data_IF_171466314305
#
_entry.id   IF_171466314305
#
_cell.length_a   1.000
_cell.length_b   1.000
_cell.length_c   1.000
_cell.angle_alpha   90.00
_cell.angle_beta   90.00
_cell.angle_gamma   90.00
#
_symmetry.space_group_name_H-M   'P 1'
#
loop_
_entity.id
_entity.type
_entity.pdbx_description
1 polymer ?
#
# COMPACT_ATOMS: atom_id res chain seq x y z
N UNK A 1 45.79 14.70 -16.11
CA UNK A 1 47.23 13.77 -15.93
C UNK A 1 47.39 13.94 -14.61
N UNK A 2 47.52 15.21 -13.73
CA UNK A 2 49.16 15.51 -12.72
C UNK A 2 47.77 14.38 -11.57
N UNK A 3 46.44 14.47 -11.27
CA UNK A 3 45.84 13.46 -10.67
C UNK A 3 45.87 12.47 -10.41
N UNK A 4 46.18 11.55 -10.86
CA UNK A 4 46.69 10.29 -11.76
C UNK A 4 47.87 10.30 -11.13
N UNK A 5 49.27 10.76 -11.68
CA UNK A 5 50.25 10.89 -11.00
C UNK A 5 50.64 11.05 -9.74
N UNK A 6 50.35 11.75 -8.65
CA UNK A 6 50.21 12.24 -7.57
C UNK A 6 49.64 10.61 -6.66
N UNK A 7 48.35 10.28 -7.00
CA UNK A 7 47.66 9.28 -6.86
C UNK A 7 48.85 7.55 -6.93
N UNK A 8 49.16 7.47 -7.77
CA UNK A 8 50.10 6.09 -8.02
C UNK A 8 51.69 6.55 -7.40
N UNK A 9 51.93 8.08 -7.06
CA UNK A 9 53.16 8.14 -5.62
C UNK A 9 52.99 8.09 -4.26
N UNK A 10 51.64 8.30 -4.17
CA UNK A 10 50.90 8.14 -2.93
C UNK A 10 50.51 6.36 -2.65
N UNK A 11 50.12 5.79 -3.92
CA UNK A 11 50.17 3.94 -3.42
C UNK A 11 51.44 4.01 -3.21
N UNK A 12 52.52 4.17 -3.85
CA UNK A 12 53.61 3.75 -3.28
C UNK A 12 54.79 3.99 -2.37
N UNK A 13 54.06 4.85 -1.30
CA UNK A 13 54.43 5.87 -0.03
C UNK A 13 53.67 5.11 1.15
N UNK A 14 52.72 4.33 0.51
CA UNK A 14 52.26 3.60 1.84
C UNK A 14 52.52 2.30 2.02
N UNK A 15 52.47 2.29 3.60
CA UNK A 15 53.04 1.07 4.38
C UNK A 15 52.11 0.00 3.69
N UNK A 16 52.57 -0.79 3.83
CA UNK A 16 51.71 -2.05 2.79
C UNK A 16 50.49 -2.90 3.97
N UNK A 17 50.53 -2.44 5.22
CA UNK A 17 49.08 -2.86 6.08
C UNK A 17 48.19 -2.10 6.04
N UNK A 18 48.18 -1.05 5.94
CA UNK A 18 47.32 0.13 5.66
C UNK A 18 46.88 0.26 4.04
N UNK A 19 47.20 -0.35 3.19
CA UNK A 19 46.95 0.01 1.93
C UNK A 19 46.55 -1.09 1.72
N UNK A 20 46.24 -2.42 2.19
CA UNK A 20 45.86 -3.89 1.98
C UNK A 20 44.67 -3.92 2.62
N UNK A 21 44.10 -2.89 3.70
CA UNK A 21 42.78 -3.04 4.81
C UNK A 21 41.95 -1.89 3.85
N UNK A 22 42.92 -0.58 3.49
CA UNK A 22 41.92 0.18 2.60
C UNK A 22 41.54 -0.40 1.36
N UNK A 23 42.22 -1.12 0.24
CA UNK A 23 41.92 -2.34 -0.41
C UNK A 23 40.76 -3.24 -0.30
N UNK A 24 40.48 -3.85 0.72
CA UNK A 24 40.05 -4.82 1.24
C UNK A 24 38.31 -3.74 1.61
N UNK A 25 38.20 -2.46 2.15
CA UNK A 25 37.25 -2.15 2.45
C UNK A 25 36.51 -1.65 1.16
N UNK A 26 37.49 -1.03 0.67
CA UNK A 26 36.57 -0.53 -1.00
C UNK A 26 36.08 -1.63 -1.98
N UNK A 27 37.02 -2.88 -1.41
CA UNK A 27 36.53 -3.92 -2.52
C UNK A 27 35.28 -4.55 -1.76
N UNK A 28 34.83 -4.46 -0.37
CA UNK A 28 33.62 -4.47 0.38
C UNK A 28 32.43 -3.66 0.35
N UNK A 29 32.55 -2.08 0.15
CA UNK A 29 31.74 -1.32 -0.43
C UNK A 29 31.12 -1.39 -2.11
N UNK A 30 32.68 -1.77 -2.87
CA UNK A 30 32.03 -1.58 -3.97
C UNK A 30 31.10 -3.44 -4.41
N UNK A 31 31.16 -4.01 -3.82
CA UNK A 31 30.75 -5.44 -3.88
C UNK A 31 29.21 -5.19 -3.24
N UNK A 32 29.24 -4.41 -2.30
CA UNK A 32 27.52 -3.97 -1.78
C UNK A 32 27.22 -3.31 -2.40
N UNK A 33 27.60 -2.44 -3.07
CA UNK A 33 27.02 -1.68 -4.24
C UNK A 33 26.03 -2.24 -5.71
N UNK A 34 27.34 -2.98 -5.90
CA UNK A 34 27.00 -4.06 -7.22
C UNK A 34 25.73 -4.64 -6.71
N UNK A 35 26.03 -5.67 -5.61
CA UNK A 35 24.91 -6.20 -4.95
C UNK A 35 23.34 -5.68 -4.76
N UNK A 36 23.03 -4.41 -4.41
CA UNK A 36 21.87 -3.78 -4.20
C UNK A 36 21.63 -3.47 -5.68
N UNK A 37 22.83 -3.02 -6.73
CA UNK A 37 22.33 -2.42 -8.18
C UNK A 37 21.54 -3.56 -8.97
N UNK A 38 22.35 -4.86 -9.22
CA UNK A 38 21.87 -6.14 -9.49
C UNK A 38 20.67 -6.70 -9.15
N UNK A 39 20.52 -6.06 -7.43
CA UNK A 39 19.08 -6.57 -6.91
C UNK A 39 18.27 -5.63 -7.24
N UNK A 40 18.29 -4.50 -6.94
CA UNK A 40 17.37 -3.54 -7.90
C UNK A 40 16.63 -3.50 -9.26
N UNK A 41 17.37 -3.92 -10.31
CA UNK A 41 17.49 -4.35 -11.43
C UNK A 41 16.99 -5.43 -11.67
N UNK A 42 16.88 -6.69 -10.84
CA UNK A 42 16.26 -8.11 -11.13
C UNK A 42 14.62 -7.72 -10.56
N UNK A 43 14.19 -6.59 -9.52
CA UNK A 43 12.61 -6.38 -9.38
C UNK A 43 12.62 -5.44 -10.30
N UNK A 44 13.05 -4.72 -11.62
CA UNK A 44 12.92 -3.90 -12.30
C UNK A 44 12.39 -4.53 -13.65
N UNK A 45 12.90 -5.25 -14.00
CA UNK A 45 12.90 -6.31 -15.04
C UNK A 45 11.81 -7.46 -14.85
N UNK A 46 11.37 -8.15 -13.74
CA UNK A 46 10.13 -8.68 -13.53
C UNK A 46 9.15 -7.88 -13.59
N UNK A 47 8.99 -6.48 -13.63
CA UNK A 47 7.59 -5.69 -14.28
C UNK A 47 7.64 -5.11 -15.37
N UNK A 48 8.87 -4.99 -15.89
CA UNK A 48 8.48 -4.72 -17.53
C UNK A 48 8.46 -5.57 -18.25
N UNK A 49 8.73 -7.26 -18.20
CA UNK A 49 8.26 -7.52 -19.27
C UNK A 49 7.11 -8.63 -18.80
N UNK A 50 6.29 -7.84 -18.23
CA UNK A 50 5.07 -8.55 -17.97
C UNK A 50 3.97 -8.10 -19.20
N UNK A 51 3.35 -8.44 -19.94
CA UNK A 51 2.44 -8.18 -20.91
C UNK A 51 1.15 -8.22 -20.42
N UNK A 52 0.15 -6.91 -20.55
CA UNK A 52 -0.94 -6.78 -20.05
C UNK A 52 -1.92 -7.81 -20.14
N UNK A 53 -2.26 -8.35 -19.35
CA UNK A 53 -3.61 -9.07 -19.69
C UNK A 53 -5.32 -8.34 -19.54
N UNK A 54 -5.54 -9.24 -20.31
CA UNK A 54 -7.19 -8.66 -20.33
C UNK A 54 -7.56 -10.08 -18.93
N UNK A 55 -8.57 -9.58 -18.68
CA UNK A 55 -9.25 -10.16 -17.40
C UNK A 55 -9.66 -11.54 -17.24
N UNK A 56 -9.99 -11.52 -18.54
CA UNK A 56 -10.98 -12.60 -19.05
C UNK A 56 -9.67 -14.26 -19.46
N UNK A 57 -8.78 -13.88 -19.99
CA UNK A 57 -7.69 -14.40 -20.37
C UNK A 57 -6.37 -14.31 -19.08
N UNK A 58 -6.63 -13.71 -18.18
CA UNK A 58 -5.54 -13.60 -17.41
C UNK A 58 -5.09 -15.04 -16.85
N UNK A 59 -4.08 -14.98 -16.68
CA UNK A 59 -3.24 -16.36 -16.22
C UNK A 59 -3.06 -16.41 -14.80
N UNK A 60 -3.24 -17.50 -14.21
CA UNK A 60 -3.18 -17.83 -12.30
C UNK A 60 -1.79 -17.56 -12.71
N UNK A 61 -1.91 -16.80 -11.31
CA UNK A 61 -0.41 -16.19 -10.52
C UNK A 61 0.01 -14.69 -11.36
N UNK A 62 1.52 -14.71 -11.48
CA UNK A 62 1.52 -13.31 -10.75
C UNK A 62 0.77 -12.41 -12.25
N UNK A 63 0.55 -11.38 -12.55
CA UNK A 63 0.01 -11.05 -13.68
C UNK A 63 -0.56 -8.84 -13.28
N UNK A 64 -0.28 -8.81 -14.66
CA UNK A 64 -1.12 -7.31 -14.82
C UNK A 64 -2.21 -7.06 -15.53
N UNK A 65 -2.93 -6.30 -14.79
CA UNK A 65 -4.18 -5.75 -15.33
C UNK A 65 -4.67 -4.28 -15.37
N UNK A 66 -5.24 -3.99 -16.28
CA UNK A 66 -5.79 -2.31 -16.79
C UNK A 66 -7.14 -2.49 -16.41
N UNK A 67 -7.95 -1.82 -16.05
CA UNK A 67 -9.27 -1.66 -16.08
C UNK A 67 -9.87 -0.08 -14.87
N UNK A 68 -10.75 -0.03 -15.00
CA UNK A 68 -11.25 0.34 -14.51
C UNK A 68 -12.24 0.46 -12.83
N UNK A 69 -11.98 1.38 -11.84
CA UNK A 69 -12.27 0.75 -11.03
C UNK A 69 -13.94 0.94 -10.17
N UNK A 70 -14.62 0.10 -9.84
CA UNK A 70 -15.71 -0.21 -9.66
C UNK A 70 -15.87 -0.55 -7.76
N UNK A 71 -17.10 -0.05 -7.47
CA UNK A 71 -17.64 -0.19 -6.28
C UNK A 71 -18.18 -1.82 -6.10
N UNK A 72 -18.12 -2.65 -5.25
CA UNK A 72 -18.77 -3.66 -5.05
C UNK A 72 -19.99 -3.33 -5.00
N UNK A 73 -20.90 -4.40 -4.67
CA UNK A 73 -22.45 -4.41 -4.47
C UNK A 73 -22.47 -4.03 -2.66
N UNK A 74 -23.35 -3.16 -2.71
CA UNK A 74 -23.56 -3.10 -0.94
C UNK A 74 -23.09 -1.71 -0.66
N UNK A 75 -23.14 -1.44 0.66
CA UNK A 75 -22.85 -0.43 1.15
C UNK A 75 -21.64 0.46 0.68
N UNK A 76 -21.67 2.00 0.15
CA UNK A 76 -20.64 2.82 -0.07
C UNK A 76 -19.41 2.99 0.70
N UNK A 77 -18.48 2.66 -0.20
CA UNK A 77 -17.00 3.08 0.71
C UNK A 77 -16.88 4.47 1.06
N UNK A 78 -17.12 5.11 2.21
CA UNK A 78 -16.81 6.58 2.33
C UNK A 78 -15.34 6.63 3.17
N UNK A 79 -14.58 7.75 2.32
CA UNK A 79 -13.32 8.02 2.78
C UNK A 79 -13.19 9.10 4.22
N UNK A 80 -12.83 8.73 5.43
CA UNK A 80 -13.32 8.93 6.66
C UNK A 80 -13.16 10.33 6.90
N UNK A 81 -12.18 11.27 6.46
CA UNK A 81 -12.03 12.45 6.44
C UNK A 81 -12.98 13.58 5.87
N UNK A 82 -13.24 13.52 4.43
CA UNK A 82 -13.97 14.25 3.55
C UNK A 82 -14.86 13.54 3.52
N UNK A 83 -15.87 12.45 3.78
CA UNK A 83 -16.90 11.55 3.44
C UNK A 83 -17.09 11.27 1.78
N UNK A 84 -16.37 11.49 0.85
CA UNK A 84 -16.23 11.04 -0.61
C UNK A 84 -15.91 9.66 -0.73
N UNK A 85 -17.33 9.38 -1.61
CA UNK A 85 -17.04 8.00 -1.94
C UNK A 85 -16.09 7.62 -2.79
N UNK A 86 -15.22 6.63 -2.29
CA UNK A 86 -14.02 5.88 -3.17
C UNK A 86 -14.25 4.28 -3.10
N UNK A 87 -13.57 3.86 -3.88
CA UNK A 87 -13.31 2.22 -3.59
C UNK A 87 -12.38 1.85 -3.08
N UNK A 88 -11.39 3.17 -2.95
CA UNK A 88 -9.96 2.63 -1.52
C UNK A 88 -10.20 3.67 -1.07
N UNK A 89 -9.06 4.21 0.11
CA UNK A 89 -8.76 5.51 0.87
C UNK A 89 -7.22 4.73 1.60
N UNK A 90 -6.26 5.94 1.54
CA UNK A 90 -5.34 6.06 2.71
C UNK A 90 -6.18 7.63 3.49
N UNK A 91 -5.44 7.49 4.73
CA UNK A 91 -5.84 9.27 5.26
C UNK A 91 -4.93 9.04 6.81
N UNK A 92 -4.19 10.05 6.38
CA UNK A 92 -3.52 10.71 7.92
C UNK A 92 -3.89 12.33 8.60
N UNK A 93 -3.76 12.36 9.75
CA UNK A 93 -4.50 12.69 10.62
C UNK A 93 -3.38 13.42 11.29
N UNK A 94 -2.88 14.77 11.56
CA UNK A 94 -1.53 15.07 12.09
C UNK A 94 -1.78 16.96 12.74
N UNK A 95 -1.56 16.55 14.09
CA UNK A 95 -1.42 18.08 15.06
C UNK A 95 -0.80 18.64 14.91
N UNK A 96 -0.44 20.06 14.89
CA UNK A 96 0.09 21.18 15.10
C UNK A 96 0.64 20.95 16.75
N UNK A 97 1.76 20.66 16.74
CA UNK A 97 2.44 20.98 18.19
C UNK A 97 3.76 21.69 18.02
N UNK A 98 3.53 22.78 19.09
CA UNK A 98 4.64 23.92 19.28
C UNK A 98 5.08 23.13 20.30
N UNK A 99 6.94 23.11 20.19
CA UNK A 99 7.79 22.40 20.98
C UNK A 99 8.72 23.68 21.67
N UNK A 100 9.08 24.20 22.68
CA UNK A 100 10.24 24.72 23.08
C UNK A 100 9.82 26.13 23.97
N UNK A 101 10.41 26.48 25.08
CA UNK A 101 10.55 28.14 25.42
C UNK A 101 11.24 28.87 25.21
N UNK A 102 10.20 30.07 25.14
CA UNK A 102 10.94 31.77 25.05
C UNK A 102 11.34 31.79 23.04
N UNK A 103 12.51 32.20 22.71
CA UNK A 103 12.46 32.31 21.50
C UNK A 103 12.54 31.21 20.47
N UNK A 104 12.83 29.68 20.80
CA UNK A 104 13.39 28.53 20.70
C UNK A 104 12.13 27.73 20.19
N UNK A 105 10.80 28.21 20.33
CA UNK A 105 9.57 27.72 19.29
C UNK A 105 9.53 26.83 18.06
N UNK A 106 9.60 25.35 17.97
CA UNK A 106 9.40 25.20 16.91
C UNK A 106 8.46 24.63 16.84
N UNK A 107 7.94 24.48 15.68
CA UNK A 107 5.94 23.52 15.46
C UNK A 107 6.45 22.07 14.55
N UNK A 108 5.83 21.73 14.79
CA UNK A 108 5.63 20.47 14.14
C UNK A 108 4.81 19.70 14.24
N UNK A 109 4.58 18.82 12.86
CA UNK A 109 3.11 17.94 12.83
C UNK A 109 3.43 16.59 13.07
N UNK A 110 2.40 16.63 14.31
CA UNK A 110 2.38 14.98 14.87
C UNK A 110 1.30 14.01 14.40
N UNK A 111 1.35 13.15 13.92
CA UNK A 111 0.44 11.94 13.50
C UNK A 111 0.05 11.66 15.06
N UNK A 112 -1.66 11.93 14.44
CA UNK A 112 -2.44 11.68 15.31
C UNK A 112 -3.09 10.40 15.13
N UNK A 113 -3.70 10.40 13.97
CA UNK A 113 -4.54 9.24 13.49
C UNK A 113 -4.40 9.04 12.14
N UNK A 114 -3.86 7.39 11.36
CA UNK A 114 -4.09 7.34 10.04
C UNK A 114 -4.57 6.25 10.20
N UNK A 115 -4.87 5.48 8.50
CA UNK A 115 -5.49 4.52 8.23
C UNK A 115 -5.83 4.48 6.58
N UNK A 116 -5.80 3.11 6.04
CA UNK A 116 -5.91 2.48 4.62
C UNK A 116 -7.46 1.57 4.79
N UNK A 117 -7.95 1.77 3.77
CA UNK A 117 -8.88 1.05 3.28
C UNK A 117 -8.16 -0.24 3.00
N UNK A 118 -9.05 -1.43 3.34
CA UNK A 118 -8.30 -3.12 2.87
C UNK A 118 -9.83 -3.16 2.39
N UNK A 119 -10.66 -2.68 2.05
CA UNK A 119 -12.15 -3.24 1.62
C UNK A 119 -11.87 -3.69 -0.09
N UNK A 120 -12.27 -4.72 -0.49
CA UNK A 120 -12.46 -5.35 -1.61
C UNK A 120 -13.43 -4.11 -2.79
N UNK A 121 -12.32 -4.23 -4.16
CA UNK A 121 -13.59 -3.66 -4.78
C UNK A 121 -13.40 -4.08 -6.22
N UNK A 122 -14.18 -3.90 -7.42
CA UNK A 122 -13.81 -4.12 -8.26
C UNK A 122 -12.97 -3.73 -9.84
N UNK A 123 -12.17 -4.35 -10.46
CA UNK A 123 -11.32 -4.07 -11.41
C UNK A 123 -12.19 -4.26 -12.92
N UNK A 124 -12.48 -3.53 -13.56
CA UNK A 124 -13.32 -4.09 -14.81
C UNK A 124 -12.73 -3.36 -16.38
N UNK A 125 -12.94 -4.41 -17.27
CA UNK A 125 -12.21 -4.21 -18.01
C UNK A 125 -12.73 -4.67 -19.29
N UNK A 126 -12.80 -4.61 -20.47
CA UNK A 126 -13.70 -4.68 -21.83
C UNK A 126 -14.13 -6.33 -21.87
N UNK A 127 -13.40 -7.14 -21.20
CA UNK A 127 -13.28 -8.48 -21.00
C UNK A 127 -13.98 -9.04 -20.28
N UNK A 128 -14.04 -8.54 -19.30
CA UNK A 128 -14.97 -8.99 -17.85
C UNK A 128 -14.53 -8.02 -16.06
N UNK A 129 -14.97 -8.71 -15.29
CA UNK A 129 -14.85 -8.04 -14.03
C UNK A 129 -13.91 -8.93 -13.13
N UNK A 130 -13.21 -8.06 -12.19
CA UNK A 130 -12.48 -8.87 -11.03
C UNK A 130 -12.60 -8.61 -9.95
N UNK A 131 -12.20 -9.26 -8.40
CA UNK A 131 -12.27 -8.41 -7.54
C UNK A 131 -10.64 -8.08 -6.95
N UNK A 132 -10.54 -7.13 -6.69
CA UNK A 132 -9.27 -6.90 -5.99
C UNK A 132 -9.29 -6.86 -4.73
N UNK A 133 -8.31 -7.07 -4.20
CA UNK A 133 -8.02 -7.19 -2.60
C UNK A 133 -6.46 -6.05 -2.24
N UNK A 134 -7.08 -5.03 -1.77
CA UNK A 134 -5.98 -4.05 -1.56
C UNK A 134 -5.04 -4.30 -0.49
N UNK A 135 -5.29 -5.35 0.37
CA UNK A 135 -4.97 -5.37 1.66
C UNK A 135 -3.39 -5.86 1.42
N UNK A 136 -2.03 -5.30 2.06
CA UNK A 136 -0.50 -5.56 1.66
C UNK A 136 -0.45 -4.31 0.37
N UNK A 137 -1.05 -3.89 -0.33
CA UNK A 137 -1.07 -3.34 -1.48
C UNK A 137 0.24 -2.15 -1.41
N UNK A 138 0.82 -1.87 -2.02
CA UNK A 138 1.59 -0.45 -2.83
C UNK A 138 0.68 0.17 -3.42
N UNK A 139 0.41 1.10 -2.70
CA UNK A 139 -0.78 1.94 -3.78
C UNK A 139 -0.51 3.00 -3.71
N UNK A 140 -0.33 3.52 -5.04
CA UNK A 140 0.11 5.04 -5.95
C UNK A 140 -1.05 5.88 -6.10
N UNK A 141 -2.12 6.07 -5.47
CA UNK A 141 -3.30 6.79 -5.81
C UNK A 141 -2.80 8.24 -6.62
N UNK A 142 -3.85 8.66 -7.66
CA UNK A 142 -3.64 10.19 -8.57
C UNK A 142 -3.80 10.96 -7.94
N UNK A 143 -4.97 10.90 -6.69
CA UNK A 143 -5.53 12.08 -6.04
C UNK A 143 -5.07 11.76 -4.57
N UNK A 144 -4.26 13.10 -4.36
CA UNK A 144 -4.38 13.29 -3.13
C UNK A 144 -4.78 14.71 -2.23
N UNK A 145 -5.99 14.85 -1.25
CA UNK A 145 -6.12 15.99 -1.24
C UNK A 145 -5.78 16.30 0.40
N UNK A 146 -5.03 17.54 0.74
CA UNK A 146 -4.59 17.95 1.86
C UNK A 146 -5.33 19.68 2.26
N UNK A 147 -5.76 19.71 3.44
CA UNK A 147 -6.47 20.54 3.86
C UNK A 147 -6.19 20.82 5.38
N UNK A 148 -6.71 21.83 6.24
CA UNK A 148 -6.51 22.06 7.53
C UNK A 148 -7.98 22.53 8.30
N UNK A 149 -8.06 22.07 9.33
CA UNK A 149 -8.94 22.48 10.22
C UNK A 149 -8.85 22.56 11.59
N UNK A 150 -9.86 22.57 12.64
CA UNK A 150 -9.66 22.71 13.74
C UNK A 150 -10.45 21.66 14.89
N UNK A 151 -10.63 20.94 14.07
CA UNK A 151 -11.53 19.33 14.69
C UNK A 151 -10.83 18.02 14.36
N UNK A 152 -10.43 17.22 15.27
CA UNK A 152 -9.49 15.99 14.83
C UNK A 152 -10.37 15.21 13.91
N UNK A 153 -11.51 15.35 13.46
CA UNK A 153 -12.59 14.76 12.21
C UNK A 153 -13.32 15.68 11.46
N UNK A 154 -13.07 15.94 10.70
CA UNK A 154 -14.09 16.92 10.25
C UNK A 154 -15.32 16.44 9.42
N UNK A 155 -15.04 14.94 9.04
CA UNK A 155 -15.82 14.45 8.63
C UNK A 155 -17.41 13.61 9.59
N UNK A 156 -17.00 13.59 10.59
CA UNK A 156 -18.30 13.34 11.17
C UNK A 156 -18.04 11.85 12.05
N UNK A 157 -16.94 10.80 11.70
CA UNK A 157 -16.90 9.90 12.13
C UNK A 157 -16.79 9.42 13.25
N UNK A 158 -17.70 9.71 14.50
CA UNK A 158 -17.08 9.48 16.12
C UNK A 158 -16.68 8.71 16.52
N UNK A 159 -15.73 8.60 17.10
CA UNK A 159 -15.38 7.45 17.67
C UNK A 159 -17.03 7.20 18.83
N UNK A 160 -17.15 5.72 19.22
CA UNK A 160 -18.25 5.63 19.96
C UNK A 160 -17.76 6.39 21.51
N UNK A 161 -18.25 7.11 22.14
CA UNK A 161 -18.17 7.41 23.29
C UNK A 161 -17.14 8.87 23.54
N UNK A 162 -17.01 9.81 22.37
CA UNK A 162 -16.96 10.96 22.34
C UNK A 162 -18.04 12.12 23.75
N UNK A 163 -17.53 12.20 24.62
CA UNK A 163 -18.94 13.69 25.44
C UNK A 163 -18.78 14.89 24.86
N UNK A 164 -19.75 15.23 24.48
CA UNK A 164 -19.77 16.68 23.69
C UNK A 164 -19.05 17.63 24.39
N UNK A 165 -19.19 18.25 25.71
CA UNK A 165 -17.68 18.94 26.35
C UNK A 165 -16.69 18.78 26.23
N UNK A 166 -15.97 17.52 26.36
CA UNK A 166 -14.65 17.05 25.89
C UNK A 166 -14.02 17.82 24.66
N UNK A 167 -14.98 17.84 23.44
CA UNK A 167 -15.05 18.19 21.78
C UNK A 167 -14.96 19.79 22.20
N UNK A 168 -15.88 20.45 22.82
CA UNK A 168 -15.72 21.61 23.23
C UNK A 168 -14.19 22.49 23.35
N UNK A 169 -13.72 21.60 24.56
CA UNK A 169 -12.18 22.35 25.43
C UNK A 169 -11.13 21.75 24.47
N UNK A 170 -11.25 20.56 24.11
CA UNK A 170 -10.12 19.97 23.03
C UNK A 170 -9.95 20.45 21.64
N UNK A 171 -10.63 21.19 21.17
CA UNK A 171 -10.87 21.35 19.85
C UNK A 171 -10.12 23.55 19.47
N UNK A 172 -10.15 23.91 20.79
CA UNK A 172 -9.88 25.62 21.29
C UNK A 172 -8.31 25.49 20.85
N UNK A 173 -8.02 26.05 19.71
CA UNK A 173 -6.67 26.12 19.35
C UNK A 173 -5.58 25.47 18.93
N UNK A 174 -6.36 24.12 18.66
CA UNK A 174 -5.46 22.94 18.18
C UNK A 174 -5.50 22.81 16.55
N UNK A 175 -4.69 23.14 15.76
CA UNK A 175 -4.55 23.20 14.14
C UNK A 175 -4.45 21.56 13.83
N UNK A 176 -4.91 20.98 12.75
CA UNK A 176 -4.70 19.65 12.14
C UNK A 176 -5.01 19.90 11.29
N UNK A 177 -4.35 19.02 10.26
CA UNK A 177 -3.59 18.78 9.02
C UNK A 177 -4.64 17.50 8.33
N UNK A 178 -5.05 17.22 7.51
CA UNK A 178 -5.71 15.91 6.93
C UNK A 178 -5.45 16.01 5.53
N UNK A 179 -4.92 14.60 5.49
CA UNK A 179 -4.23 14.30 3.95
C UNK A 179 -4.97 13.04 3.85
N UNK A 180 -5.67 12.77 2.67
CA UNK A 180 -6.09 11.64 2.23
C UNK A 180 -5.73 11.72 0.71
N UNK A 181 -6.07 10.15 0.18
CA UNK A 181 -5.40 9.71 -0.84
C UNK A 181 -7.01 9.00 -1.02
N UNK A 182 -7.18 9.46 -2.40
CA UNK A 182 -8.28 8.04 -2.65
C UNK A 182 -8.48 7.61 -4.04
N UNK A 183 -8.94 6.78 -4.37
CA UNK A 183 -9.44 5.68 -6.00
C UNK A 183 -10.96 5.98 -5.78
N UNK A 184 -11.08 6.65 -6.80
CA UNK A 184 -12.50 6.97 -7.18
C UNK A 184 -13.52 5.66 -8.16
N UNK A 185 -14.57 5.62 -8.18
CA UNK A 185 -15.30 4.80 -8.86
C UNK A 185 -15.37 5.35 -10.24
N UNK A 186 -14.79 4.76 -11.55
CA UNK A 186 -14.15 5.23 -13.04
C UNK A 186 -12.77 5.56 -12.81
N UNK A 187 -11.69 5.71 -12.21
CA UNK A 187 -10.59 5.89 -11.94
C UNK A 187 -9.98 4.75 -13.00
N UNK A 188 -9.03 4.93 -14.08
CA UNK A 188 -8.33 3.81 -14.61
C UNK A 188 -7.20 3.35 -13.61
N UNK A 189 -7.18 2.26 -13.63
CA UNK A 189 -6.17 1.23 -12.48
C UNK A 189 -5.49 0.39 -13.64
N UNK A 190 -3.93 0.66 -13.03
CA UNK A 190 -2.95 -0.67 -13.57
C UNK A 190 -2.69 -1.47 -12.07
N UNK A 191 -2.75 -3.03 -11.89
CA UNK A 191 -2.66 -3.65 -11.22
C UNK A 191 -1.84 -4.87 -11.14
N UNK A 192 -1.08 -4.85 -10.37
CA UNK A 192 0.30 -5.82 -10.41
C UNK A 192 -0.36 -6.44 -9.16
N UNK A 193 -0.20 -7.87 -9.59
CA UNK A 193 -0.89 -8.58 -8.16
C UNK A 193 -0.84 -9.92 -8.54
N UNK A 194 -1.34 -10.90 -7.31
CA UNK A 194 -1.64 -12.69 -7.74
C UNK A 194 -2.77 -12.47 -8.22
N UNK A 195 -3.28 -13.19 -9.46
CA UNK A 195 -4.52 -13.80 -9.91
C UNK A 195 -5.13 -15.07 -9.93
N UNK A 196 -5.99 -15.07 -8.96
CA UNK A 196 -6.47 -16.42 -9.04
C UNK A 196 -7.92 -16.75 -9.48
N UNK A 197 -8.64 -17.75 -10.28
CA UNK A 197 -9.61 -17.94 -10.34
C UNK A 197 -10.59 -19.19 -9.41
N UNK A 198 -11.51 -18.55 -8.67
CA UNK A 198 -12.08 -19.08 -7.75
C UNK A 198 -13.31 -19.98 -8.41
N UNK A 199 -13.50 -21.38 -8.64
CA UNK A 199 -15.11 -22.21 -9.19
C UNK A 199 -14.66 -21.96 -10.45
N UNK A 200 -13.79 -22.76 -11.28
CA UNK A 200 -13.86 -22.47 -12.82
C UNK A 200 -14.70 -24.06 -13.01
N UNK A 201 -16.15 -24.12 -12.51
CA UNK A 201 -16.75 -24.88 -13.08
C UNK A 201 -18.23 -24.02 -13.62
N UNK A 202 -18.65 -23.46 -15.00
CA UNK A 202 -18.93 -23.08 -15.91
C UNK A 202 -20.47 -24.17 -15.60
N UNK A 203 -21.13 -23.97 -14.68
CA UNK A 203 -22.60 -24.40 -14.92
C UNK A 203 -23.05 -24.31 -13.76
N UNK A 204 -23.98 -22.87 -12.89
CA UNK A 204 -24.88 -22.90 -12.39
C UNK A 204 -25.33 -21.58 -12.34
N UNK A 205 -26.58 -21.05 -12.79
CA UNK A 205 -27.02 -20.17 -12.53
C UNK A 205 -27.44 -19.62 -11.28
N UNK A 206 -26.17 -19.27 -10.65
CA UNK A 206 -25.94 -18.80 -8.95
C UNK A 206 -26.55 -17.45 -9.06
N UNK A 207 -27.43 -16.95 -8.21
CA UNK A 207 -28.26 -15.52 -8.11
C UNK A 207 -26.65 -14.64 -7.55
N UNK A 208 -26.70 -13.93 -8.69
CA UNK A 208 -24.94 -13.32 -8.93
C UNK A 208 -24.72 -12.09 -7.99
N UNK A 209 -25.21 -11.70 -7.05
CA UNK A 209 -24.80 -10.60 -6.72
C UNK A 209 -24.57 -10.28 -5.48
N UNK A 210 -25.29 -10.97 -4.18
CA UNK A 210 -24.60 -11.05 -2.90
C UNK A 210 -23.69 -12.29 -2.55
N UNK A 211 -23.99 -13.47 -2.89
CA UNK A 211 -22.88 -14.10 -1.89
C UNK A 211 -21.27 -14.53 -2.69
N UNK A 212 -21.01 -13.88 -3.73
CA UNK A 212 -19.29 -13.81 -3.63
C UNK A 212 -18.89 -12.67 -2.88
N UNK A 213 -19.79 -11.73 -2.92
CA UNK A 213 -18.73 -10.69 -1.67
C UNK A 213 -18.98 -10.68 -0.69
N UNK A 214 -20.39 -11.32 -0.20
CA UNK A 214 -20.53 -11.97 1.32
C UNK A 214 -19.26 -12.94 1.29
N UNK A 215 -18.88 -14.20 0.93
CA UNK A 215 -18.21 -14.77 0.69
C UNK A 215 -17.04 -14.73 1.09
N UNK A 216 -16.27 -13.71 0.27
CA UNK A 216 -15.14 -13.33 0.44
C UNK A 216 -14.51 -12.38 1.63
N UNK A 217 -15.94 -11.88 2.08
CA UNK A 217 -15.84 -10.85 3.37
C UNK A 217 -15.72 -11.94 4.50
N UNK A 218 -16.67 -12.74 4.59
CA UNK A 218 -16.48 -13.85 5.65
C UNK A 218 -15.64 -14.66 5.53
N UNK A 219 -14.57 -14.81 4.64
CA UNK A 219 -13.31 -16.01 4.38
C UNK A 219 -11.98 -15.07 4.58
N UNK A 220 -12.27 -13.59 4.20
CA UNK A 220 -11.22 -12.43 5.23
C UNK A 220 -11.46 -12.48 6.31
N UNK A 221 -12.41 -12.25 7.20
CA UNK A 221 -12.65 -12.13 8.49
C UNK A 221 -12.61 -13.39 9.05
N UNK A 222 -12.81 -14.62 8.80
CA UNK A 222 -12.76 -15.68 9.60
C UNK A 222 -11.45 -16.62 8.98
N UNK A 223 -9.99 -16.28 9.27
CA UNK A 223 -8.87 -17.27 8.67
C UNK A 223 -9.31 -18.75 9.13
N UNK A 224 -9.90 -19.09 10.52
CA UNK A 224 -10.03 -20.23 10.86
C UNK A 224 -10.79 -21.15 10.21
N UNK A 225 -12.07 -20.32 9.78
CA UNK A 225 -13.32 -21.19 9.35
C UNK A 225 -12.44 -21.63 7.64
N UNK A 226 -11.60 -20.77 7.08
CA UNK A 226 -11.52 -21.13 5.84
C UNK A 226 -10.39 -22.20 6.00
N UNK A 227 -9.18 -22.67 6.82
CA UNK A 227 -8.31 -23.41 7.34
C UNK A 227 -8.93 -24.90 7.64
N UNK A 228 -10.13 -24.56 8.23
CA UNK A 228 -10.72 -25.81 8.67
C UNK A 228 -11.41 -26.25 7.62
N UNK A 229 -11.78 -25.40 6.42
CA UNK A 229 -12.24 -26.00 5.25
C UNK A 229 -11.80 -26.35 4.29
N UNK A 230 -10.37 -25.73 4.27
CA UNK A 230 -9.71 -25.94 2.78
C UNK A 230 -8.04 -26.69 3.15
N UNK A 231 -7.77 -26.75 4.32
CA UNK A 231 -6.26 -27.10 4.64
C UNK A 231 -6.40 -28.19 5.20
N UNK A 232 -6.33 -29.23 4.35
CA UNK A 232 -6.53 -30.90 4.50
C UNK A 232 -5.40 -31.67 4.81
N UNK A 233 -3.92 -31.28 4.93
CA UNK A 233 -2.87 -31.86 5.62
C UNK A 233 -2.50 -30.79 6.78
N UNK A 234 -3.45 -29.90 7.43
CA UNK A 234 -3.07 -29.38 8.76
C UNK A 234 -2.43 -28.19 8.91
N UNK A 235 -1.24 -27.99 7.78
CA UNK A 235 -0.15 -27.36 8.26
C UNK A 235 -0.66 -25.80 8.39
N UNK A 236 -1.45 -25.18 8.46
CA UNK A 236 -1.75 -24.39 8.71
C UNK A 236 -1.75 -23.06 7.42
N UNK A 237 -1.73 -23.85 5.70
CA UNK A 237 -1.57 -22.84 4.79
C UNK A 237 -2.69 -23.84 3.98
N UNK A 238 -3.09 -22.97 2.84
CA UNK A 238 -3.79 -23.17 1.76
C UNK A 238 -3.06 -23.48 0.79
N UNK A 239 -2.49 -24.40 0.14
CA UNK A 239 -2.08 -24.23 -1.11
C UNK A 239 -2.70 -24.46 -2.38
N UNK A 240 -1.79 -24.56 -3.09
CA UNK A 240 -2.58 -24.74 -4.74
C UNK A 240 -2.97 -26.39 -4.95
N UNK A 241 -2.64 -27.15 -4.42
CA UNK A 241 -3.29 -28.83 -4.31
C UNK A 241 -4.53 -29.09 -3.21
N UNK A 242 -4.80 -27.99 -2.47
CA UNK A 242 -6.41 -28.26 -1.44
C UNK A 242 -7.29 -27.10 -2.38
#
# INVERSE_FOLDING_TARGET
>A
MQLFAELVVAIHAAKAGPFWLLSAVAALLAGGMLYGALRSLSHKRMFENMPTALIRSAAQGYTELRGMAEMMDGDPIRAPASLRQCVWFKYKIERLEESGRGRDKRRSWVTVEQGVCDSLFNLTDTSGTCAVDPEGAKVHASQRDVWYGQSRMPGGLRPAGDNPLSRWFSGIGKQYRYTEHLIRPGDALYIIGQFTTHGGSATSPIDKDDTVAERLRSWKRDQGALLREFDENRDGHIDAQE
#
